data_IF_634808687161
#
_entry.id   IF_634808687161
#
_cell.length_a   1.000
_cell.length_b   1.000
_cell.length_c   1.000
_cell.angle_alpha   90.00
_cell.angle_beta   90.00
_cell.angle_gamma   90.00
#
_symmetry.space_group_name_H-M   'P 1'
#
loop_
_entity.id
_entity.type
_entity.pdbx_description
1 polymer ?
#
# COMPACT_ATOMS: atom_id res chain seq x y z
N UNK A 1 -45.58 -2.39 62.01
CA UNK A 1 -46.31 -1.93 60.91
C UNK A 1 -45.29 -1.72 59.95
N UNK A 2 -44.92 -1.94 58.98
CA UNK A 2 -45.75 -2.39 57.98
C UNK A 2 -44.41 -3.55 57.10
N UNK A 3 -45.51 -4.82 56.49
CA UNK A 3 -44.66 -5.86 56.02
C UNK A 3 -44.92 -5.45 54.68
N UNK A 4 -43.96 -5.84 53.58
CA UNK A 4 -43.68 -5.80 52.52
C UNK A 4 -44.27 -6.92 51.58
N UNK A 5 -44.97 -7.39 51.53
CA UNK A 5 -45.59 -8.64 50.36
C UNK A 5 -44.82 -8.74 49.10
N UNK A 6 -43.71 -9.78 49.56
CA UNK A 6 -43.58 -10.54 48.38
C UNK A 6 -43.77 -11.29 47.51
N UNK A 7 -44.60 -10.63 46.80
CA UNK A 7 -45.47 -11.45 44.99
C UNK A 7 -44.12 -12.73 45.04
N UNK A 8 -44.44 -13.82 45.20
CA UNK A 8 -43.57 -14.83 44.11
C UNK A 8 -44.09 -14.97 43.29
N UNK A 9 -44.12 -14.17 41.49
CA UNK A 9 -44.60 -14.71 40.07
C UNK A 9 -43.56 -16.47 40.31
N UNK A 10 -44.49 -17.23 40.75
CA UNK A 10 -44.25 -18.96 40.03
C UNK A 10 -44.34 -18.76 38.56
N UNK A 11 -43.03 -18.50 37.59
CA UNK A 11 -43.07 -18.92 36.24
C UNK A 11 -43.31 -19.98 36.31
N UNK A 12 -43.81 -20.80 35.48
CA UNK A 12 -44.25 -22.27 34.89
C UNK A 12 -42.94 -22.89 34.26
N UNK A 13 -42.68 -23.83 34.93
CA UNK A 13 -41.08 -24.87 33.99
C UNK A 13 -41.30 -24.51 32.81
N UNK A 14 -42.13 -24.52 32.07
CA UNK A 14 -41.93 -24.53 30.48
C UNK A 14 -41.64 -22.97 29.75
N UNK A 15 -42.15 -22.17 30.77
CA UNK A 15 -42.03 -20.25 30.20
C UNK A 15 -40.43 -20.28 30.64
N UNK A 16 -39.76 -20.48 31.89
CA UNK A 16 -38.29 -20.19 32.15
C UNK A 16 -37.48 -21.26 31.06
N UNK A 17 -37.89 -22.50 30.54
CA UNK A 17 -37.53 -23.17 29.42
C UNK A 17 -37.08 -22.13 28.21
N UNK A 18 -38.08 -21.54 27.72
CA UNK A 18 -38.63 -20.68 26.19
C UNK A 18 -37.48 -19.54 26.50
N UNK A 19 -37.65 -18.62 27.69
CA UNK A 19 -37.01 -17.75 27.91
C UNK A 19 -35.46 -17.88 28.32
N UNK A 20 -34.69 -19.34 28.07
CA UNK A 20 -33.63 -19.52 28.26
C UNK A 20 -33.10 -19.65 27.00
N UNK A 21 -33.72 -20.36 26.17
CA UNK A 21 -33.91 -20.99 24.81
C UNK A 21 -33.81 -19.41 23.75
N UNK A 22 -34.50 -19.18 24.19
CA UNK A 22 -34.44 -17.66 23.21
C UNK A 22 -33.44 -16.74 23.80
N UNK A 23 -32.81 -16.41 24.95
CA UNK A 23 -31.32 -16.19 25.34
C UNK A 23 -30.60 -16.82 24.72
N UNK A 24 -30.34 -17.66 24.74
CA UNK A 24 -29.22 -18.68 24.56
C UNK A 24 -29.11 -18.62 22.63
N UNK A 25 -30.05 -18.80 22.08
CA UNK A 25 -30.24 -18.45 20.49
C UNK A 25 -30.09 -17.42 20.22
N UNK A 26 -30.18 -16.09 20.92
CA UNK A 26 -30.16 -14.51 20.57
C UNK A 26 -28.23 -14.61 21.28
N UNK A 27 -27.72 -15.21 22.00
CA UNK A 27 -26.74 -15.07 22.29
C UNK A 27 -25.53 -15.61 21.06
N UNK A 28 -26.18 -17.02 21.17
CA UNK A 28 -25.32 -17.73 19.45
C UNK A 28 -25.32 -17.55 18.57
N UNK A 29 -26.61 -16.42 18.09
CA UNK A 29 -25.90 -15.57 16.81
C UNK A 29 -25.67 -13.86 16.88
N UNK A 30 -25.64 -13.64 17.94
CA UNK A 30 -25.16 -12.49 18.66
C UNK A 30 -23.33 -12.65 17.88
N UNK A 31 -22.76 -13.92 19.17
CA UNK A 31 -21.48 -14.54 19.20
C UNK A 31 -20.98 -15.07 17.51
N UNK A 32 -21.69 -15.42 16.70
CA UNK A 32 -21.75 -15.85 15.49
C UNK A 32 -21.80 -14.72 14.40
N UNK A 33 -22.61 -13.71 14.77
CA UNK A 33 -22.44 -12.76 13.45
C UNK A 33 -20.93 -11.74 14.12
N UNK A 34 -20.85 -11.86 15.29
CA UNK A 34 -19.31 -10.87 15.59
C UNK A 34 -18.03 -12.03 15.38
N UNK A 35 -18.47 -13.07 15.48
CA UNK A 35 -17.70 -13.78 14.48
C UNK A 35 -17.44 -13.68 12.82
N UNK A 36 -18.58 -13.75 12.71
CA UNK A 36 -18.40 -13.17 10.86
C UNK A 36 -18.02 -11.87 10.76
N UNK A 37 -17.97 -10.71 11.62
CA UNK A 37 -17.89 -9.24 11.35
C UNK A 37 -16.28 -9.04 11.62
N UNK A 38 -15.68 -10.21 12.88
CA UNK A 38 -14.36 -10.22 13.53
C UNK A 38 -13.52 -11.04 12.28
N UNK A 39 -14.02 -11.90 11.97
CA UNK A 39 -13.39 -12.77 10.72
C UNK A 39 -12.92 -12.63 9.71
N UNK A 40 -13.90 -11.09 8.95
CA UNK A 40 -13.75 -10.68 8.01
C UNK A 40 -12.51 -9.67 7.29
N UNK A 41 -12.70 -8.75 8.99
CA UNK A 41 -11.85 -7.26 8.59
C UNK A 41 -10.58 -7.37 8.37
N UNK A 42 -9.22 -8.01 7.28
CA UNK A 42 -8.30 -7.70 7.24
C UNK A 42 -7.96 -6.81 7.11
N UNK A 43 -7.15 -6.57 8.08
CA UNK A 43 -6.47 -4.98 8.11
C UNK A 43 -6.28 -3.96 6.77
N UNK A 44 -6.26 -3.22 6.78
CA UNK A 44 -6.33 -2.71 5.27
C UNK A 44 -4.66 -2.49 4.94
N UNK A 45 -4.04 -2.62 3.87
CA UNK A 45 -2.90 -2.92 3.36
C UNK A 45 -2.36 -1.13 3.34
N UNK A 46 -1.56 -1.46 3.61
CA UNK A 46 -0.45 0.29 3.55
C UNK A 46 0.56 0.66 2.65
N UNK A 47 0.16 1.68 1.63
CA UNK A 47 1.52 1.72 0.86
C UNK A 47 1.87 3.41 1.30
N UNK A 48 3.20 3.68 0.82
CA UNK A 48 4.18 4.99 0.89
C UNK A 48 4.14 4.99 0.05
N UNK A 49 3.91 6.32 -0.89
CA UNK A 49 4.36 7.26 -2.55
C UNK A 49 5.15 8.47 -1.45
N UNK A 50 6.27 8.48 -1.89
CA UNK A 50 7.36 9.40 -2.13
C UNK A 50 7.14 10.31 -2.88
N UNK A 51 6.64 11.74 -2.80
CA UNK A 51 6.64 12.99 -3.76
C UNK A 51 7.61 13.29 -3.68
N UNK A 52 8.78 14.28 -4.81
CA UNK A 52 9.79 15.03 -5.01
C UNK A 52 9.57 15.79 -5.55
N UNK A 53 10.31 16.67 -5.77
CA UNK A 53 9.84 18.24 -6.71
C UNK A 53 10.48 17.50 -8.10
N UNK A 54 9.85 17.64 -9.02
CA UNK A 54 9.90 16.98 -10.16
C UNK A 54 10.19 15.80 -10.30
N UNK A 55 9.64 14.97 -9.95
CA UNK A 55 8.67 13.71 -9.61
C UNK A 55 7.75 13.94 -11.34
N UNK A 56 7.87 12.89 -11.56
CA UNK A 56 7.22 12.29 -12.43
C UNK A 56 5.14 12.06 -11.99
N UNK A 57 4.50 13.21 -12.30
CA UNK A 57 3.19 12.88 -11.99
C UNK A 57 2.27 11.90 -12.66
N UNK A 58 2.38 11.69 -13.71
CA UNK A 58 1.94 10.35 -14.28
C UNK A 58 1.55 8.85 -13.58
N UNK A 59 3.03 8.54 -13.34
CA UNK A 59 3.42 7.59 -12.99
C UNK A 59 3.36 7.81 -11.37
N UNK A 60 3.44 9.07 -10.42
CA UNK A 60 2.86 9.35 -9.02
C UNK A 60 1.25 8.94 -9.02
N UNK A 61 0.53 9.46 -9.68
CA UNK A 61 -0.96 9.80 -9.71
C UNK A 61 -1.45 8.28 -10.04
N UNK A 62 -1.36 7.81 -11.33
CA UNK A 62 -1.73 6.30 -11.53
C UNK A 62 -1.62 5.32 -10.39
N UNK A 63 0.05 5.59 -9.51
CA UNK A 63 0.14 4.93 -8.30
C UNK A 63 -0.65 4.86 -7.69
N UNK A 64 -0.75 6.05 -7.06
CA UNK A 64 -1.67 6.81 -6.21
C UNK A 64 -3.18 6.16 -6.16
N UNK A 65 -3.87 6.33 -7.78
CA UNK A 65 -5.31 6.50 -7.45
C UNK A 65 -5.67 4.91 -7.60
N UNK A 66 -4.97 4.16 -8.28
CA UNK A 66 -5.27 2.53 -8.27
C UNK A 66 -5.19 1.97 -7.03
N UNK A 67 -4.10 2.22 -6.70
CA UNK A 67 -3.90 1.57 -4.74
C UNK A 67 -5.02 2.13 -4.46
N UNK A 68 -5.32 3.32 -4.25
CA UNK A 68 -6.47 3.39 -3.49
C UNK A 68 -7.86 2.84 -4.13
N UNK A 69 -8.33 2.63 -5.35
CA UNK A 69 -8.97 1.58 -6.00
C UNK A 69 -9.19 0.26 -5.44
N UNK A 70 -8.01 -0.11 -5.09
CA UNK A 70 -7.37 -1.56 -4.50
C UNK A 70 -7.90 -0.98 -3.25
N UNK A 71 -8.69 -0.76 -2.48
CA UNK A 71 -8.56 -0.96 -0.91
C UNK A 71 -7.33 -0.29 -0.03
N UNK A 72 -6.57 -0.33 -0.44
CA UNK A 72 -4.78 0.26 0.23
C UNK A 72 -4.44 1.25 0.51
N UNK A 73 -4.78 1.54 1.74
CA UNK A 73 -4.39 3.16 2.52
C UNK A 73 -3.07 3.58 2.29
N UNK A 74 -3.35 4.26 1.09
CA UNK A 74 -2.40 4.80 1.07
C UNK A 74 -1.98 6.47 1.58
N UNK A 75 -0.16 6.88 2.02
CA UNK A 75 -0.12 7.75 2.61
C UNK A 75 0.70 8.92 1.48
N UNK A 76 0.64 9.89 0.94
CA UNK A 76 1.73 10.54 -0.34
C UNK A 76 2.65 11.34 0.64
N UNK A 77 3.99 11.01 0.91
CA UNK A 77 4.91 11.80 1.91
C UNK A 77 5.66 12.62 0.92
N UNK A 78 5.55 13.69 0.93
CA UNK A 78 6.49 14.97 0.27
C UNK A 78 7.92 14.70 1.31
N UNK A 79 9.12 15.05 0.20
CA UNK A 79 9.70 15.22 0.88
C UNK A 79 10.26 16.85 2.27
N UNK A 80 9.09 17.09 1.62
CA UNK A 80 8.83 18.09 2.76
C UNK A 80 7.09 18.39 3.06
N UNK A 81 6.72 19.13 3.40
CA UNK A 81 5.50 19.16 4.08
C UNK A 81 4.67 20.30 2.18
N UNK A 82 5.74 20.62 2.56
CA UNK A 82 4.96 22.19 0.90
C UNK A 82 4.29 20.71 -0.49
N UNK A 83 3.33 22.01 -1.05
CA UNK A 83 2.84 21.86 -2.50
C UNK A 83 4.30 21.14 -3.42
N UNK A 84 4.78 19.67 -3.97
CA UNK A 84 5.44 19.56 -4.87
C UNK A 84 5.13 19.88 -6.51
N UNK A 85 6.24 20.58 -6.87
CA UNK A 85 6.05 20.73 -8.37
C UNK A 85 6.80 19.65 -9.02
N UNK A 86 5.79 18.85 -10.71
CA UNK A 86 6.19 17.49 -10.40
C UNK A 86 6.72 18.18 -12.03
N UNK A 87 7.51 17.08 -12.62
CA UNK A 87 7.74 17.34 -14.02
C UNK A 87 7.61 17.94 -14.88
N UNK A 88 5.96 17.86 -15.10
CA UNK A 88 5.07 18.82 -16.41
C UNK A 88 4.86 20.00 -15.43
N UNK A 89 5.04 20.72 -14.61
CA UNK A 89 4.69 21.95 -13.77
C UNK A 89 3.38 21.88 -13.14
N UNK A 90 2.55 20.00 -13.26
CA UNK A 90 2.05 19.87 -12.57
C UNK A 90 1.78 20.11 -10.60
N UNK A 91 1.49 20.68 -9.66
CA UNK A 91 1.17 20.90 -8.44
C UNK A 91 -0.11 20.02 -7.82
N UNK A 92 1.09 19.19 -7.10
CA UNK A 92 0.40 18.43 -6.52
C UNK A 92 0.73 18.28 -4.15
N UNK A 93 -0.36 18.35 -3.73
CA UNK A 93 -0.48 18.44 -2.19
C UNK A 93 -0.21 17.45 -1.67
N UNK A 94 1.12 16.88 -1.00
CA UNK A 94 1.20 15.59 -0.06
C UNK A 94 0.06 15.70 0.62
N UNK A 95 0.02 14.27 1.28
CA UNK A 95 -0.92 14.36 2.46
C UNK A 95 0.26 14.62 3.99
N UNK A 96 1.41 14.50 3.98
CA UNK A 96 2.11 15.04 5.13
C UNK A 96 3.80 14.84 4.60
N UNK A 97 4.29 15.12 5.23
CA UNK A 97 5.87 15.39 5.20
C UNK A 97 6.73 13.71 5.34
N UNK A 98 7.61 13.30 4.65
CA UNK A 98 8.68 11.93 5.11
C UNK A 98 9.10 11.86 6.62
N UNK A 99 9.22 13.00 6.72
CA UNK A 99 9.93 13.22 8.31
C UNK A 99 9.21 12.94 9.66
N UNK A 100 7.53 13.11 9.16
CA UNK A 100 6.26 12.70 10.12
C UNK A 100 6.14 11.70 10.14
N UNK A 101 5.96 10.55 9.35
CA UNK A 101 6.06 8.83 8.80
C UNK A 101 7.25 7.97 8.73
N UNK A 102 8.26 8.76 9.08
CA UNK A 102 9.79 8.06 8.82
C UNK A 102 9.69 6.92 10.06
N UNK A 103 9.01 6.66 11.11
CA UNK A 103 8.93 5.66 12.34
C UNK A 103 8.10 4.86 12.07
N UNK A 104 6.73 4.85 10.36
CA UNK A 104 5.81 4.13 10.66
C UNK A 104 6.03 2.72 9.12
N UNK A 105 4.82 1.88 9.74
CA UNK A 105 5.28 0.91 8.82
C UNK A 105 4.44 0.71 7.55
N UNK A 106 5.05 0.38 6.44
CA UNK A 106 3.85 0.15 5.23
C UNK A 106 3.94 -0.99 4.53
N UNK A 107 3.05 -1.69 4.34
CA UNK A 107 3.34 -2.69 3.42
C UNK A 107 4.04 -3.32 1.64
N UNK A 108 4.05 -1.51 1.42
CA UNK A 108 4.97 -0.98 0.11
C UNK A 108 5.31 0.33 0.29
N UNK A 109 6.51 0.57 -0.25
CA UNK A 109 7.24 1.94 -0.38
C UNK A 109 7.13 1.88 -1.63
N UNK A 110 6.72 2.92 -2.22
CA UNK A 110 6.27 3.06 -4.07
C UNK A 110 7.27 4.54 -4.21
N UNK A 111 8.16 4.26 -5.48
CA UNK A 111 8.88 5.53 -5.79
C UNK A 111 8.77 5.86 -7.15
N UNK A 112 7.61 6.93 -7.09
CA UNK A 112 7.82 7.37 -8.54
C UNK A 112 9.11 7.86 -9.34
N UNK A 113 8.89 7.90 -10.99
CA UNK A 113 10.51 8.25 -11.18
C UNK A 113 10.30 9.85 -11.40
N UNK A 114 11.25 10.45 -12.60
CA UNK A 114 11.00 12.12 -12.91
C UNK A 114 12.51 11.94 -12.67
N UNK A 115 13.40 12.44 -13.40
CA UNK A 115 14.79 12.61 -13.15
C UNK A 115 15.14 13.28 -11.81
N UNK A 116 14.97 14.73 -12.13
CA UNK A 116 14.86 15.50 -10.71
C UNK A 116 14.43 15.06 -9.54
N UNK A 117 12.90 14.53 -9.74
CA UNK A 117 12.79 13.59 -8.40
C UNK A 117 13.43 12.91 -7.50
N UNK A 118 13.92 11.59 -8.32
CA UNK A 118 14.45 10.78 -8.41
C UNK A 118 16.39 11.23 -7.89
N UNK A 119 17.07 12.50 -8.15
CA UNK A 119 18.06 12.84 -7.69
C UNK A 119 17.72 13.71 -6.19
N UNK A 120 16.61 13.71 -6.12
CA UNK A 120 16.41 14.76 -4.44
C UNK A 120 15.98 13.52 -3.83
N UNK A 121 15.08 12.53 -4.08
CA UNK A 121 15.24 11.45 -3.34
C UNK A 121 16.51 10.24 -3.10
N UNK A 122 17.41 10.56 -4.30
CA UNK A 122 18.38 9.92 -3.71
C UNK A 122 19.87 10.72 -2.86
N UNK A 123 19.34 11.71 -2.81
CA UNK A 123 20.30 12.38 -1.55
C UNK A 123 19.54 12.81 -0.22
N UNK A 124 18.18 11.68 -0.10
CA UNK A 124 17.71 11.82 0.95
C UNK A 124 18.02 10.78 2.48
N UNK A 125 19.02 11.27 3.24
CA UNK A 125 19.36 10.31 4.38
C UNK A 125 17.60 9.45 4.72
N UNK A 126 16.88 10.07 5.06
CA UNK A 126 16.07 9.87 5.57
C UNK A 126 15.03 8.79 5.05
N UNK A 127 15.43 8.44 3.55
CA UNK A 127 14.16 7.76 2.81
C UNK A 127 15.94 6.44 2.54
N UNK A 128 16.68 6.19 2.34
CA UNK A 128 17.22 6.06 2.65
C UNK A 128 17.60 4.89 3.26
N UNK A 129 17.38 5.00 4.83
CA UNK A 129 17.04 4.95 5.92
C UNK A 129 16.16 3.97 6.19
N UNK A 130 15.16 4.56 5.49
CA UNK A 130 13.38 3.91 5.58
C UNK A 130 13.66 3.02 4.61
N UNK A 131 14.31 2.92 3.18
CA UNK A 131 14.15 1.80 2.65
C UNK A 131 14.88 0.45 3.14
N UNK A 132 15.88 0.89 3.62
CA UNK A 132 17.02 -0.15 4.15
C UNK A 132 15.99 -0.56 5.44
N UNK A 133 15.51 -0.32 6.20
CA UNK A 133 14.35 -0.77 6.94
C UNK A 133 13.32 -1.79 6.50
N UNK A 134 12.64 -0.86 5.14
CA UNK A 134 11.90 -1.46 4.52
C UNK A 134 12.46 -3.49 3.84
N UNK A 135 13.29 -2.83 3.59
CA UNK A 135 14.20 -4.47 2.54
C UNK A 135 14.57 -5.46 3.76
N UNK A 136 15.08 -4.96 4.93
CA UNK A 136 15.66 -5.92 6.28
C UNK A 136 14.27 -6.55 6.78
N UNK A 137 13.55 -6.01 6.66
CA UNK A 137 11.55 -6.46 7.18
C UNK A 137 11.28 -7.30 6.16
N UNK A 138 11.80 -7.65 4.77
CA UNK A 138 10.95 -8.51 3.87
C UNK A 138 9.41 -7.85 3.58
N UNK A 139 9.67 -6.44 3.17
CA UNK A 139 8.48 -5.67 2.95
C UNK A 139 8.59 -5.40 1.62
N UNK A 140 7.75 -5.30 0.66
CA UNK A 140 7.46 -4.29 -0.66
C UNK A 140 8.35 -3.07 -0.60
N UNK A 141 9.38 -3.04 -2.19
CA UNK A 141 9.93 -1.65 -2.17
C UNK A 141 9.80 -1.69 -3.96
N UNK A 142 8.40 -0.49 -4.44
CA UNK A 142 8.18 -0.52 -5.93
C UNK A 142 8.93 0.81 -6.62
N UNK A 143 9.62 0.58 -7.05
CA UNK A 143 10.26 1.81 -8.24
C UNK A 143 10.11 1.72 -9.83
N UNK A 144 9.49 3.22 -10.18
CA UNK A 144 9.22 3.13 -11.48
C UNK A 144 10.34 3.93 -12.30
N UNK A 145 10.48 3.38 -13.88
CA UNK A 145 11.13 4.93 -14.65
C UNK A 145 12.28 5.29 -13.84
N UNK A 146 12.79 6.31 -13.40
CA UNK A 146 14.32 6.93 -13.08
C UNK A 146 13.95 6.19 -11.20
N UNK A 147 13.51 6.12 -10.95
CA UNK A 147 13.74 5.70 -9.67
C UNK A 147 14.48 4.29 -9.30
N UNK A 148 14.94 3.78 -9.90
CA UNK A 148 15.75 2.53 -9.49
C UNK A 148 17.22 2.85 -9.42
N UNK A 149 17.34 4.53 -10.06
CA UNK A 149 18.26 4.76 -9.62
C UNK A 149 18.79 5.34 -8.13
N UNK A 150 17.77 5.31 -7.70
CA UNK A 150 17.80 5.28 -6.06
C UNK A 150 17.82 4.42 -5.04
N UNK A 151 17.41 3.40 -5.51
CA UNK A 151 17.28 1.38 -5.02
C UNK A 151 19.06 2.01 -4.84
N UNK A 152 19.65 2.24 -6.38
CA UNK A 152 21.30 1.96 -6.39
C UNK A 152 21.98 3.05 -5.90
N UNK A 153 21.51 4.20 -5.26
CA UNK A 153 22.05 5.50 -4.49
C UNK A 153 21.96 4.66 -2.97
N UNK A 154 20.65 4.43 -3.15
CA UNK A 154 20.93 3.58 -1.36
C UNK A 154 21.42 2.02 -1.36
N UNK A 155 21.40 1.60 -2.10
CA UNK A 155 22.18 0.39 -1.96
C UNK A 155 21.16 -0.83 -1.64
N UNK A 156 20.16 -0.73 -1.92
CA UNK A 156 18.34 -1.46 -1.87
C UNK A 156 19.13 -2.26 -3.22
N UNK A 157 18.61 -3.58 -2.71
CA UNK A 157 18.00 -5.16 -3.49
C UNK A 157 19.13 -5.36 -4.18
N UNK A 158 20.39 -5.11 -4.26
CA UNK A 158 22.00 -5.24 -4.92
C UNK A 158 21.65 -6.62 -5.81
N UNK A 159 22.19 -6.99 -7.12
CA UNK A 159 22.11 -8.21 -7.58
C UNK A 159 20.76 -9.10 -8.19
N UNK A 160 19.57 -8.22 -7.24
CA UNK A 160 18.30 -8.78 -7.95
C UNK A 160 18.00 -8.27 -9.53
N UNK A 161 16.88 -8.84 -10.12
CA UNK A 161 16.57 -8.68 -11.80
C UNK A 161 15.46 -7.28 -11.35
N UNK A 162 15.64 -6.65 -12.14
CA UNK A 162 15.18 -5.33 -12.22
C UNK A 162 14.69 -4.76 -13.65
N UNK A 163 14.15 -3.89 -14.14
CA UNK A 163 13.93 -3.00 -15.25
C UNK A 163 13.90 -1.46 -14.75
N UNK A 164 14.22 -0.17 -15.78
CA UNK A 164 14.05 0.78 -15.54
C UNK A 164 13.82 1.83 -16.64
N UNK A 165 13.50 3.11 -17.03
CA UNK A 165 13.52 3.63 -18.11
C UNK A 165 14.76 3.43 -19.15
N UNK A 166 14.48 3.26 -20.46
CA UNK A 166 15.57 2.72 -20.94
C UNK A 166 16.88 3.55 -21.22
N UNK A 167 16.60 4.60 -21.25
CA UNK A 167 18.05 5.39 -20.53
C UNK A 167 19.00 5.22 -19.29
N UNK A 168 18.24 4.93 -18.22
CA UNK A 168 19.28 4.38 -17.23
C UNK A 168 19.59 3.38 -17.13
N UNK A 169 19.63 2.73 -17.73
CA UNK A 169 20.29 0.81 -17.78
C UNK A 169 22.14 1.30 -17.53
N UNK A 170 22.33 2.31 -18.38
CA UNK A 170 24.26 2.17 -18.01
C UNK A 170 24.86 2.34 -16.71
N UNK A 171 23.38 3.10 -15.83
CA UNK A 171 23.62 3.19 -14.53
C UNK A 171 22.95 1.96 -13.73
N UNK A 172 22.72 1.22 -13.84
CA UNK A 172 22.29 -0.26 -13.07
C UNK A 172 22.82 -1.12 -13.89
N UNK A 173 23.31 -1.89 -14.70
CA UNK A 173 23.23 -2.88 -15.35
C UNK A 173 24.73 -3.69 -14.34
N UNK A 174 25.66 -2.73 -14.47
CA UNK A 174 26.77 -3.09 -13.47
C UNK A 174 26.14 -3.51 -11.97
N UNK A 175 25.24 -3.13 -11.14
CA UNK A 175 25.18 -3.42 -9.54
C UNK A 175 23.87 -4.22 -9.63
N UNK A 176 22.83 -4.61 -11.30
CA UNK A 176 21.40 -5.82 -11.19
C UNK A 176 21.21 -6.46 -12.30
N UNK A 177 20.87 -7.75 -12.27
CA UNK A 177 20.65 -8.12 -13.85
C UNK A 177 19.52 -7.77 -14.35
N UNK A 178 19.84 -6.31 -15.36
CA UNK A 178 18.69 -5.77 -16.22
C UNK A 178 18.07 -6.25 -17.07
N UNK A 179 16.65 -6.58 -17.12
CA UNK A 179 15.78 -7.02 -18.47
C UNK A 179 15.33 -5.64 -19.23
N UNK A 180 15.46 -6.00 -20.51
CA UNK A 180 15.35 -4.98 -21.25
C UNK A 180 13.65 -4.81 -22.29
N UNK A 181 13.16 -6.04 -21.97
CA UNK A 181 11.97 -6.14 -22.81
C UNK A 181 11.06 -6.34 -22.04
N UNK A 182 10.50 -6.34 -20.46
CA UNK A 182 9.45 -6.43 -19.58
C UNK A 182 9.11 -5.07 -19.06
N UNK A 183 7.65 -4.96 -19.33
CA UNK A 183 6.93 -3.72 -18.89
C UNK A 183 7.03 -3.40 -17.34
N UNK A 184 7.38 -4.85 -16.25
CA UNK A 184 7.51 -4.76 -14.73
C UNK A 184 8.20 -5.94 -14.73
N UNK A 185 8.91 -6.29 -13.67
CA UNK A 185 9.71 -7.11 -13.39
C UNK A 185 9.59 -7.24 -11.52
N UNK A 186 9.26 -8.22 -11.07
CA UNK A 186 9.01 -8.80 -9.55
C UNK A 186 9.98 -9.60 -9.69
N UNK A 187 11.25 -8.96 -8.65
CA UNK A 187 12.21 -10.53 -7.98
C UNK A 187 11.95 -10.21 -5.99
N UNK A 188 11.52 -11.16 -5.70
CA UNK A 188 11.01 -11.26 -4.60
C UNK A 188 9.67 -10.19 -3.98
N UNK A 189 10.56 -9.17 -3.09
CA UNK A 189 9.65 -8.07 -2.99
C UNK A 189 10.30 -6.50 -3.68
N UNK A 190 11.05 -6.59 -4.52
CA UNK A 190 11.19 -5.66 -5.30
C UNK A 190 10.43 -5.62 -6.55
N UNK A 191 9.49 -4.67 -6.58
CA UNK A 191 8.70 -4.77 -7.90
C UNK A 191 9.16 -3.08 -9.05
N UNK A 192 9.62 -3.46 -10.04
CA UNK A 192 10.31 -1.87 -11.10
C UNK A 192 9.62 -2.26 -12.30
N UNK A 193 9.62 -0.94 -12.65
CA UNK A 193 8.70 -0.75 -14.19
C UNK A 193 9.53 0.66 -15.03
N UNK A 194 8.82 0.13 -16.14
CA UNK A 194 9.99 1.35 -17.63
C UNK A 194 9.51 2.59 -17.30
N UNK A 195 8.34 3.45 -17.34
CA UNK A 195 8.03 4.54 -17.74
C UNK A 195 6.18 4.85 -17.43
N UNK A 196 6.20 6.03 -18.07
CA UNK A 196 4.35 6.43 -18.01
C UNK A 196 4.14 5.40 -18.42
N UNK A 197 4.27 4.97 -19.93
CA UNK A 197 3.32 4.17 -20.52
C UNK A 197 3.13 2.38 -19.56
N UNK A 198 3.71 2.13 -18.78
CA UNK A 198 3.59 0.94 -17.77
C UNK A 198 3.31 1.11 -16.43
N UNK A 199 2.88 2.87 -16.13
CA UNK A 199 2.70 2.72 -14.98
C UNK A 199 1.51 2.13 -14.36
N UNK A 200 0.22 1.99 -15.37
CA UNK A 200 -0.83 0.84 -14.66
C UNK A 200 -0.32 -0.51 -14.41
N UNK A 201 0.34 -1.28 -15.52
CA UNK A 201 0.64 -2.32 -15.28
C UNK A 201 1.39 -2.26 -13.69
N UNK A 202 2.19 -1.72 -13.88
CA UNK A 202 3.23 -1.57 -12.29
C UNK A 202 2.21 -1.07 -11.04
N UNK A 203 1.23 -0.01 -11.10
CA UNK A 203 0.59 -0.18 -9.97
C UNK A 203 -0.68 -1.34 -9.87
N UNK A 204 -1.37 -1.72 -10.93
CA UNK A 204 -1.70 -3.11 -10.60
C UNK A 204 -1.11 -4.44 -10.31
N UNK A 205 0.48 -4.34 -10.77
CA UNK A 205 1.38 -5.45 -9.97
C UNK A 205 0.96 -5.13 -8.47
N UNK A 206 1.70 -4.26 -8.10
CA UNK A 206 1.09 -3.68 -6.68
C UNK A 206 -0.16 -3.95 -6.10
N UNK A 207 -0.70 -4.01 -6.68
CA UNK A 207 -2.38 -4.41 -5.85
C UNK A 207 -2.53 -5.66 -5.97
N UNK A 208 -1.82 -6.04 -6.70
CA UNK A 208 -1.98 -7.97 -7.11
C UNK A 208 -1.46 -8.27 -5.91
N UNK A 209 -0.15 -8.47 -5.57
CA UNK A 209 1.06 -8.53 -4.53
C UNK A 209 0.09 -8.25 -3.19
N UNK A 210 -0.65 -7.19 -3.25
CA UNK A 210 -1.04 -7.01 -2.00
C UNK A 210 -2.65 -7.38 -1.32
N UNK A 211 -3.52 -6.76 -2.53
CA UNK A 211 -4.93 -6.97 -2.23
C UNK A 211 -5.46 -8.03 -3.12
N UNK A 212 -4.69 -9.15 -3.69
CA UNK A 212 -4.98 -10.22 -4.81
C UNK A 212 -5.70 -9.83 -6.12
N UNK A 213 -5.08 -11.26 -6.61
CA UNK A 213 -6.20 -11.30 -8.28
C UNK A 213 -7.18 -10.85 -8.62
N UNK A 214 -8.15 -11.06 -7.59
CA UNK A 214 -9.90 -11.09 -7.91
C UNK A 214 -9.60 -9.46 -7.25
N UNK A 215 -9.39 -8.90 -6.70
CA UNK A 215 -9.26 -7.26 -6.22
C UNK A 215 -8.44 -6.86 -7.48
N UNK A 216 -7.49 -6.91 -7.83
CA UNK A 216 -7.05 -6.00 -8.89
C UNK A 216 -7.52 -6.42 -10.37
N UNK A 217 -8.47 -7.43 -10.41
CA UNK A 217 -8.74 -7.79 -11.92
C UNK A 217 -10.16 -6.25 -12.02
N UNK A 218 -10.17 -6.79 -10.52
CA UNK A 218 -12.18 -5.77 -10.43
C UNK A 218 -11.94 -4.11 -10.86
N UNK A 219 -10.18 -3.93 -10.00
CA UNK A 219 -10.03 -2.30 -10.89
C UNK A 219 -9.39 -2.40 -11.85
N UNK A 220 -8.67 -3.11 -12.56
CA UNK A 220 -8.39 -3.21 -13.63
C UNK A 220 -9.75 -3.17 -14.89
N UNK A 221 -10.83 -3.99 -14.76
CA UNK A 221 -11.84 -4.25 -15.48
C UNK A 221 -12.65 -2.41 -15.29
N UNK A 222 -12.75 -1.66 -13.79
CA UNK A 222 -13.05 -0.51 -13.95
C UNK A 222 -12.20 0.31 -14.38
N UNK A 223 -11.07 0.57 -15.20
CA UNK A 223 -10.19 1.31 -15.61
C UNK A 223 -10.15 0.99 -16.73
N UNK A 224 -10.74 0.40 -17.44
CA UNK A 224 -11.28 -0.18 -19.37
C UNK A 224 -9.50 -0.70 -19.43
N UNK A 225 -9.03 -1.57 -18.78
CA UNK A 225 -7.81 -1.97 -18.61
C UNK A 225 -7.75 -3.59 -19.37
N UNK A 226 -8.99 -4.16 -19.28
CA UNK A 226 -9.19 -5.96 -19.68
C UNK A 226 -10.26 -5.56 -19.97
#
# INVERSE_FOLDING_TARGET
MSSVNRVFFRFPLLQKIYLRQQFSYKEKNYLQIHRFLAGNTKMPKTALIILAEGAEEMEFVISADVLRRAGIKVTVAGLSDKPVKCSRDVVINPDTSLEKVKDEEFNVIVLPGGICGCEEMSKSDILGELLKKQEKEERFVAAICAAPTVLAAHSIGLGKTLTSYPGLKPKLDSLYKYVDDEKVIQDGKLITSRGPGTAFDFALKISEVLAGEEKTREVAKGLLLI
#
